data_IF_383437357620
#
_entry.id   IF_383437357620
#
_cell.length_a   1.000
_cell.length_b   1.000
_cell.length_c   1.000
_cell.angle_alpha   90.00
_cell.angle_beta   90.00
_cell.angle_gamma   90.00
#
_symmetry.space_group_name_H-M   'P 1'
#
loop_
_entity.id
_entity.type
_entity.pdbx_description
1 polymer ?
#
# COMPACT_ATOMS: atom_id res chain seq x y z
N UNK A 1 -2.17 7.14 15.81
CA UNK A 1 -1.74 7.06 14.46
C UNK A 1 -1.98 5.45 13.91
N UNK A 2 -2.21 5.06 13.05
CA UNK A 2 -2.23 3.64 12.93
C UNK A 2 -1.21 3.14 11.72
N UNK A 3 -0.34 1.77 12.64
CA UNK A 3 0.29 1.54 11.46
C UNK A 3 -0.27 0.57 10.71
N UNK A 4 0.23 0.97 9.27
CA UNK A 4 -0.24 0.09 7.91
C UNK A 4 1.25 -0.68 7.17
N UNK A 5 0.88 -1.98 7.51
CA UNK A 5 1.42 -2.88 6.71
C UNK A 5 0.53 -3.39 5.73
N UNK A 6 1.67 -3.93 4.62
CA UNK A 6 1.11 -4.40 3.30
C UNK A 6 1.96 -5.79 3.36
N UNK A 7 1.36 -6.52 2.63
CA UNK A 7 1.71 -8.17 2.23
C UNK A 7 1.06 -8.42 1.14
N UNK A 8 2.19 -8.75 0.32
CA UNK A 8 1.42 -8.99 -1.55
C UNK A 8 2.90 -10.22 -2.00
N UNK A 9 2.08 -10.85 -2.84
CA UNK A 9 2.85 -11.24 -3.67
C UNK A 9 3.03 -10.59 -5.29
N UNK A 10 4.41 -10.46 -5.86
CA UNK A 10 4.60 -9.74 -6.85
C UNK A 10 4.66 -10.35 -7.87
N UNK A 11 4.50 -10.86 -9.17
CA UNK A 11 5.06 -11.06 -10.24
C UNK A 11 6.57 -10.32 -10.97
N UNK A 12 7.72 -10.47 -10.99
CA UNK A 12 8.63 -9.23 -11.59
C UNK A 12 8.78 -9.80 -12.71
N UNK A 13 9.29 -9.05 -13.29
CA UNK A 13 9.73 -8.85 -14.92
C UNK A 13 10.93 -9.22 -14.86
N UNK A 14 11.72 -10.01 -15.74
CA UNK A 14 13.36 -10.53 -16.10
C UNK A 14 14.12 -9.20 -15.66
N UNK A 15 14.92 -10.05 -14.19
CA UNK A 15 15.64 -8.56 -14.04
C UNK A 15 15.61 -7.95 -12.72
N UNK A 16 14.47 -8.03 -12.25
CA UNK A 16 13.70 -7.43 -10.87
C UNK A 16 13.27 -8.15 -9.76
N UNK A 17 13.20 -7.51 -8.58
CA UNK A 17 12.99 -8.41 -7.77
C UNK A 17 12.65 -7.47 -5.99
N UNK A 18 12.14 -7.59 -5.38
CA UNK A 18 11.75 -7.06 -4.35
C UNK A 18 12.96 -6.36 -3.55
N UNK A 19 13.94 -6.78 -3.36
CA UNK A 19 15.15 -6.11 -3.07
C UNK A 19 16.02 -5.15 -4.00
N UNK A 20 15.61 -5.08 -5.34
CA UNK A 20 16.12 -3.94 -6.20
C UNK A 20 14.63 -2.69 -6.61
N UNK A 21 13.67 -3.05 -5.99
CA UNK A 21 12.49 -2.39 -6.17
C UNK A 21 11.71 -2.05 -4.42
N UNK A 22 12.45 -2.30 -3.48
CA UNK A 22 11.89 -2.64 -2.24
C UNK A 22 11.87 -0.53 -2.23
N UNK A 23 12.81 0.06 -2.72
CA UNK A 23 12.41 1.47 -2.28
C UNK A 23 11.17 2.09 -2.88
N UNK A 24 11.06 1.68 -4.53
CA UNK A 24 10.09 2.10 -5.08
C UNK A 24 8.71 1.67 -5.08
N UNK A 25 8.54 0.51 -4.37
CA UNK A 25 7.80 -0.15 -3.57
C UNK A 25 7.26 0.87 -2.43
N UNK A 26 7.93 1.19 -1.60
CA UNK A 26 7.85 1.78 -0.21
C UNK A 26 7.38 2.96 -0.39
N UNK A 27 7.80 3.67 -2.12
CA UNK A 27 7.65 4.98 -1.92
C UNK A 27 5.83 5.24 -2.28
N UNK A 28 5.61 4.40 -3.17
CA UNK A 28 4.77 4.28 -3.95
C UNK A 28 3.70 4.14 -2.77
N UNK A 29 3.62 2.96 -2.14
CA UNK A 29 2.48 3.15 -0.92
C UNK A 29 2.69 4.18 -0.11
N UNK A 30 3.41 4.70 0.43
CA UNK A 30 4.30 5.84 1.51
C UNK A 30 2.73 6.92 0.19
N UNK A 31 3.68 7.21 -0.47
CA UNK A 31 2.85 8.64 -1.19
C UNK A 31 0.85 8.33 -1.14
N UNK A 32 0.58 7.20 -1.50
CA UNK A 32 -0.84 6.95 -1.38
C UNK A 32 -1.32 7.28 -0.25
N UNK A 33 -0.55 6.89 1.38
CA UNK A 33 -1.05 6.79 2.79
C UNK A 33 -0.98 8.53 2.91
N UNK A 34 -0.31 9.63 2.43
CA UNK A 34 -0.39 10.87 2.02
C UNK A 34 -0.93 11.33 1.37
N UNK A 35 -1.13 10.52 0.69
CA UNK A 35 -2.53 11.53 -0.33
C UNK A 35 -3.88 11.20 0.61
N UNK A 36 -4.14 9.97 1.50
CA UNK A 36 -5.50 10.17 2.19
C UNK A 36 -5.39 10.94 3.33
N UNK A 37 -3.86 10.81 4.03
CA UNK A 37 -4.12 11.64 5.34
C UNK A 37 -4.33 13.54 5.15
N UNK A 38 -4.07 13.83 3.51
CA UNK A 38 -4.22 15.27 3.17
C UNK A 38 -5.99 15.37 3.38
N UNK A 39 -6.83 14.58 2.83
CA UNK A 39 -8.57 14.45 3.28
C UNK A 39 -9.11 14.01 4.54
N UNK A 40 -7.63 13.57 5.78
CA UNK A 40 -8.66 13.27 6.70
C UNK A 40 -9.76 14.47 7.72
N UNK A 41 -9.17 15.65 7.37
CA UNK A 41 -10.42 16.89 7.60
C UNK A 41 -11.72 16.55 6.84
N UNK A 42 -12.03 16.20 6.11
CA UNK A 42 -12.94 16.20 4.99
C UNK A 42 -14.01 14.83 4.98
N UNK A 43 -13.23 14.39 6.05
CA UNK A 43 -13.77 12.45 6.02
C UNK A 43 -13.71 11.67 7.04
N UNK A 44 -15.49 11.28 7.12
CA UNK A 44 -15.42 10.72 8.77
C UNK A 44 -14.34 9.62 8.88
N UNK A 45 -14.15 8.93 7.70
CA UNK A 45 -13.45 7.61 7.93
C UNK A 45 -12.37 7.32 6.49
N UNK A 46 -11.22 7.54 6.91
CA UNK A 46 -10.37 6.99 5.33
C UNK A 46 -10.33 5.21 5.67
N UNK A 47 -10.11 5.38 4.25
CA UNK A 47 -10.15 3.44 3.92
C UNK A 47 -9.32 3.73 2.99
N UNK A 48 -8.20 2.85 3.77
CA UNK A 48 -7.11 2.18 2.24
C UNK A 48 -7.22 1.06 1.82
N UNK A 49 -7.28 0.69 0.61
CA UNK A 49 -7.76 0.09 -0.56
C UNK A 49 -7.03 -0.28 -1.15
N UNK A 50 -7.09 -1.93 -0.95
CA UNK A 50 -6.10 -2.53 -1.34
C UNK A 50 -5.50 -2.31 -3.12
N UNK A 51 -7.19 -2.48 -3.67
CA UNK A 51 -6.95 -2.04 -5.20
C UNK A 51 -6.05 -0.82 -5.32
N UNK A 52 -6.36 0.28 -5.15
CA UNK A 52 -5.43 1.61 -4.90
C UNK A 52 -4.35 1.04 -5.01
N UNK A 53 -3.90 0.64 -3.77
CA UNK A 53 -2.07 -0.13 -4.13
C UNK A 53 -1.96 -1.23 -4.86
N UNK A 54 -2.67 -1.72 -5.23
CA UNK A 54 -2.27 -2.47 -6.36
C UNK A 54 -1.65 -1.83 -7.53
N UNK A 55 -3.13 -1.38 -8.16
CA UNK A 55 -2.98 -0.72 -9.19
C UNK A 55 -1.64 0.47 -9.12
N UNK A 56 -1.55 1.35 -8.37
CA UNK A 56 -0.04 2.06 -8.25
C UNK A 56 1.29 1.31 -7.87
N UNK A 57 0.84 -0.34 -7.55
CA UNK A 57 2.27 -0.89 -7.37
C UNK A 57 2.22 -0.92 -8.76
N UNK A 58 1.33 -1.11 -9.94
CA UNK A 58 1.55 -2.35 -11.13
C UNK A 58 1.94 -0.71 -11.70
N UNK A 59 1.99 0.45 -11.92
CA UNK A 59 2.48 1.54 -12.27
C UNK A 59 3.92 1.52 -12.05
N UNK A 60 4.82 0.61 -11.50
CA UNK A 60 6.06 0.58 -11.44
C UNK A 60 7.22 -0.37 -12.51
N UNK A 61 7.82 -0.19 -12.81
CA UNK A 61 8.83 -0.45 -13.99
C UNK A 61 9.59 -1.92 -13.59
N UNK A 62 9.10 -3.02 -14.02
CA UNK A 62 9.91 -4.09 -13.51
C UNK A 62 8.10 -5.39 -12.46
N UNK A 63 7.69 -4.63 -12.42
CA UNK A 63 6.32 -5.30 -11.54
C UNK A 63 4.95 -5.79 -12.82
N UNK A 64 4.90 -6.78 -13.12
CA UNK A 64 4.57 -7.57 -14.09
C UNK A 64 2.56 -7.62 -13.77
N UNK A 65 2.64 -8.52 -12.32
CA UNK A 65 1.21 -8.87 -11.76
C UNK A 65 1.42 -8.76 -10.17
N UNK A 66 -0.27 -8.39 -9.53
CA UNK A 66 0.29 -8.62 -8.15
C UNK A 66 -0.86 -9.42 -8.08
N UNK A 67 -0.99 -10.12 -6.48
CA UNK A 67 -2.17 -10.83 -6.14
C UNK A 67 -1.65 -10.92 -4.79
N UNK A 68 -2.71 -11.44 -3.77
CA UNK A 68 -2.36 -11.68 -2.77
C UNK A 68 -2.32 -10.52 -1.52
N UNK A 69 -2.65 -9.45 -1.76
CA UNK A 69 -2.63 -8.29 -0.90
C UNK A 69 -3.03 -8.13 0.29
N UNK A 70 -2.79 -8.01 1.27
CA UNK A 70 -3.35 -7.98 2.34
C UNK A 70 -2.51 -6.71 3.10
N UNK A 71 -3.69 -6.17 3.78
CA UNK A 71 -3.49 -4.71 4.85
C UNK A 71 -3.67 -5.69 6.44
N UNK A 72 -2.36 -5.14 7.22
CA UNK A 72 -2.62 -5.64 8.78
C UNK A 72 -3.05 -7.03 8.76
N UNK A 73 -2.72 -8.04 7.96
CA UNK A 73 -2.81 -9.41 7.61
C UNK A 73 -4.24 -9.81 7.43
N UNK A 74 -5.23 -9.05 7.10
CA UNK A 74 -5.96 -9.04 6.25
C UNK A 74 -6.46 -8.65 4.95
N UNK A 75 -7.27 -9.73 4.18
CA UNK A 75 -6.92 -9.60 2.63
C UNK A 75 -8.28 -8.76 2.88
N UNK A 76 -8.89 -7.80 3.07
CA UNK A 76 -9.95 -6.59 3.05
C UNK A 76 -9.53 -5.56 2.89
N UNK A 77 -10.13 -3.88 2.46
CA UNK A 77 -9.58 -3.11 2.59
C UNK A 77 -9.43 -2.47 4.17
N UNK A 78 -8.69 -1.61 4.59
CA UNK A 78 -8.65 -1.06 5.67
C UNK A 78 -9.22 0.18 6.49
N UNK A 79 -10.22 0.22 7.00
CA UNK A 79 -10.97 1.03 7.17
C UNK A 79 -10.60 2.12 8.69
N UNK A 80 -10.25 2.93 8.79
CA UNK A 80 -9.36 3.81 9.79
C UNK A 80 -10.70 4.29 10.66
N UNK A 81 -11.07 5.06 12.04
CA UNK A 81 -11.80 5.41 13.08
C UNK A 81 -11.43 6.79 12.89
N UNK A 82 -12.50 7.88 12.86
CA UNK A 82 -12.88 9.20 13.30
C UNK A 82 -11.15 10.04 13.07
N UNK A 83 -10.36 9.72 14.01
CA UNK A 83 -9.24 10.01 14.44
C UNK A 83 -8.28 9.65 14.46
N UNK A 84 -8.39 8.56 13.38
CA UNK A 84 -7.14 7.94 13.32
C UNK A 84 -6.43 8.27 12.41
N UNK A 85 -4.84 8.42 12.09
CA UNK A 85 -4.58 8.85 10.52
C UNK A 85 -3.48 7.25 10.46
N UNK A 86 -3.71 7.04 9.37
CA UNK A 86 -2.31 5.98 8.19
C UNK A 86 -0.92 6.61 8.68
N UNK A 87 -0.28 5.44 8.99
CA UNK A 87 1.26 5.84 8.60
C UNK A 87 1.82 4.97 8.13
N UNK A 88 2.96 4.59 7.40
CA UNK A 88 3.29 3.40 6.69
C UNK A 88 4.64 2.41 7.52
N UNK A 89 4.24 1.67 7.42
CA UNK A 89 5.05 0.78 8.18
C UNK A 89 6.03 -0.64 7.32
N UNK A 90 5.65 -0.27 6.59
CA UNK A 90 6.54 -1.54 5.54
C UNK A 90 5.87 -2.23 4.58
N UNK A 91 6.13 -2.76 3.69
CA UNK A 91 5.75 -3.85 2.69
C UNK A 91 6.41 -5.06 2.31
N UNK A 92 6.10 -6.57 2.64
CA UNK A 92 6.80 -7.84 2.50
C UNK A 92 6.36 -8.44 1.50
N UNK A 93 6.63 -9.58 0.92
CA UNK A 93 6.14 -10.87 0.67
C UNK A 93 5.47 -11.73 0.95
#
# INVERSE_FOLDING_TARGET
>A
DIGITVKTTITFDVGYSWSNLQTSIDGVIEDYLLELRKTWADEDHLIVRISQIETRLLGIKGIVDINGTTINGVADNFTLGKYEVPVYEGASA
#
